data_IF_523063884578
#
_entry.id   IF_523063884578
#
_cell.length_a   1.000
_cell.length_b   1.000
_cell.length_c   1.000
_cell.angle_alpha   90.00
_cell.angle_beta   90.00
_cell.angle_gamma   90.00
#
_symmetry.space_group_name_H-M   'P 1'
#
loop_
_entity.id
_entity.type
_entity.pdbx_description
1 polymer ?
#
# COMPACT_ATOMS: atom_id res chain seq x y z
N UNK A 1 22.34 49.01 84.18
CA UNK A 1 23.16 49.01 83.48
C UNK A 1 22.55 48.13 82.08
N UNK A 2 23.44 49.02 81.39
CA UNK A 2 23.31 48.92 79.75
C UNK A 2 24.11 47.77 79.24
N UNK A 3 23.77 46.73 78.08
CA UNK A 3 24.40 46.28 77.25
C UNK A 3 23.75 45.22 76.42
N UNK A 4 23.01 45.74 75.13
CA UNK A 4 23.72 46.26 74.15
C UNK A 4 23.21 44.91 72.67
N UNK A 5 23.08 44.58 71.60
CA UNK A 5 23.15 44.01 70.60
C UNK A 5 22.11 43.54 69.69
N UNK A 6 21.22 44.12 68.99
CA UNK A 6 20.64 43.58 67.64
C UNK A 6 21.77 42.55 66.59
N UNK A 7 21.42 42.47 65.62
CA UNK A 7 20.04 41.43 64.80
C UNK A 7 20.35 40.22 63.86
N UNK A 8 19.61 39.97 63.66
CA UNK A 8 19.66 39.29 61.64
C UNK A 8 19.82 37.82 61.60
N UNK A 9 19.07 37.30 60.69
CA UNK A 9 19.46 36.17 59.71
C UNK A 9 18.39 35.05 59.76
N UNK A 10 17.32 34.82 59.11
CA UNK A 10 17.22 34.48 57.47
C UNK A 10 16.37 33.96 56.95
N UNK A 11 15.63 34.45 56.22
CA UNK A 11 15.32 33.93 55.12
C UNK A 11 14.07 32.88 54.42
N UNK A 12 13.03 33.51 54.39
CA UNK A 12 11.99 33.50 53.28
C UNK A 12 12.52 32.90 52.36
N UNK A 13 12.27 31.73 51.76
CA UNK A 13 12.07 31.47 50.14
C UNK A 13 11.16 29.95 50.59
N UNK A 14 10.16 29.27 49.82
CA UNK A 14 9.23 29.82 48.37
C UNK A 14 8.38 28.61 48.18
N UNK A 15 7.14 28.98 47.82
CA UNK A 15 5.93 28.07 47.55
C UNK A 15 5.19 28.57 46.66
N UNK A 16 5.61 29.46 45.69
CA UNK A 16 4.98 30.05 44.38
C UNK A 16 5.63 29.75 43.28
N UNK A 17 5.60 27.99 42.86
CA UNK A 17 5.68 28.29 41.40
C UNK A 17 4.49 27.33 40.71
N UNK A 18 3.04 27.99 40.71
CA UNK A 18 2.16 27.30 39.79
C UNK A 18 2.63 27.56 38.11
N UNK A 19 2.24 26.40 37.64
CA UNK A 19 1.85 26.23 36.36
C UNK A 19 3.30 26.32 35.42
N UNK A 20 4.16 25.31 35.21
CA UNK A 20 4.78 25.33 33.85
C UNK A 20 3.70 23.94 33.08
N UNK A 21 2.85 24.27 32.47
CA UNK A 21 2.48 24.04 30.93
C UNK A 21 3.11 22.04 30.82
N UNK A 22 2.09 21.47 30.63
CA UNK A 22 1.21 20.67 30.16
C UNK A 22 1.38 20.72 28.79
N UNK A 23 2.54 20.59 27.92
CA UNK A 23 2.33 20.65 26.51
C UNK A 23 2.06 19.33 26.18
N UNK A 24 0.87 18.94 25.57
CA UNK A 24 0.52 17.47 25.27
C UNK A 24 1.08 17.93 23.94
N UNK A 25 2.35 17.41 23.99
CA UNK A 25 2.77 16.74 22.46
C UNK A 25 2.26 15.50 22.22
N UNK A 26 0.78 15.35 21.58
CA UNK A 26 -0.01 14.76 21.10
C UNK A 26 -0.19 15.25 19.44
N UNK A 27 1.74 15.59 18.66
CA UNK A 27 1.71 15.78 17.15
C UNK A 27 2.04 14.51 17.12
N UNK A 28 0.72 13.69 16.99
CA UNK A 28 1.02 12.47 15.92
C UNK A 28 1.06 12.73 14.85
N UNK A 29 2.48 13.30 14.62
CA UNK A 29 2.63 13.10 13.22
C UNK A 29 2.22 12.14 12.19
N UNK A 30 1.06 12.16 11.57
CA UNK A 30 1.03 11.23 10.54
C UNK A 30 1.95 10.62 9.79
N UNK A 31 2.65 9.37 10.21
CA UNK A 31 3.95 8.58 9.46
C UNK A 31 3.12 8.51 8.56
N UNK A 32 3.04 8.90 7.32
CA UNK A 32 3.03 7.91 5.99
C UNK A 32 3.72 6.80 5.55
N UNK A 33 2.92 5.66 5.48
CA UNK A 33 3.21 4.26 5.66
C UNK A 33 2.96 3.75 4.02
N UNK A 34 2.46 5.14 3.08
CA UNK A 34 2.30 4.54 2.19
C UNK A 34 3.85 4.30 1.08
N UNK A 35 3.69 3.20 0.78
CA UNK A 35 5.15 3.07 0.16
C UNK A 35 6.36 1.71 0.81
N UNK A 36 5.84 1.80 2.29
CA UNK A 36 6.42 1.17 3.19
C UNK A 36 6.52 -0.44 2.93
N UNK A 37 7.23 -1.36 3.41
CA UNK A 37 7.20 -2.57 3.32
C UNK A 37 6.53 -3.10 3.71
N UNK A 38 5.61 -4.16 3.17
CA UNK A 38 4.40 -4.93 3.68
C UNK A 38 4.85 -6.59 3.42
N UNK A 39 3.83 -7.39 4.12
CA UNK A 39 3.53 -8.71 3.52
C UNK A 39 2.27 -9.08 3.50
N UNK A 40 2.15 -10.01 2.86
CA UNK A 40 0.66 -10.52 2.43
C UNK A 40 0.00 -11.73 2.92
N UNK A 41 1.00 -11.94 4.31
CA UNK A 41 1.11 -13.07 5.10
C UNK A 41 0.74 -14.63 4.20
N UNK A 42 0.83 -14.92 2.68
CA UNK A 42 0.91 -15.92 2.30
C UNK A 42 2.31 -16.46 2.34
N UNK A 43 2.74 -18.08 2.15
CA UNK A 43 4.04 -18.16 2.10
C UNK A 43 4.05 -18.26 0.16
N UNK A 44 3.09 -18.40 -0.68
CA UNK A 44 3.26 -18.65 -1.84
C UNK A 44 3.40 -17.24 -2.86
N UNK A 45 3.66 -17.24 -4.06
CA UNK A 45 3.59 -15.80 -4.80
C UNK A 45 1.99 -16.04 -4.99
N UNK A 46 2.12 -14.52 -5.04
CA UNK A 46 0.19 -14.53 -6.09
C UNK A 46 0.50 -14.63 -7.41
N UNK A 47 -0.56 -15.35 -7.91
CA UNK A 47 -0.15 -15.22 -9.48
C UNK A 47 -0.46 -13.81 -10.42
N UNK A 48 -0.96 -13.49 -9.89
CA UNK A 48 -1.71 -11.95 -9.86
C UNK A 48 -1.17 -10.95 -9.37
N UNK A 49 -1.55 -9.51 -9.71
CA UNK A 49 -1.76 -8.36 -8.67
C UNK A 49 -2.62 -8.72 -7.48
N UNK A 50 -2.13 -8.69 -6.22
CA UNK A 50 -3.18 -8.78 -5.15
C UNK A 50 -3.45 -7.10 -4.18
N UNK A 51 -4.45 -7.31 -3.37
CA UNK A 51 -4.87 -6.32 -2.46
C UNK A 51 -4.87 -7.35 -1.01
N UNK A 52 -4.02 -6.79 -0.34
CA UNK A 52 -4.45 -7.88 1.44
C UNK A 52 -4.85 -6.98 2.20
N UNK A 53 -6.14 -7.41 2.99
CA UNK A 53 -6.76 -6.43 3.78
C UNK A 53 -6.80 -7.66 5.14
N UNK A 54 -7.08 -7.27 6.41
CA UNK A 54 -6.15 -6.81 7.26
C UNK A 54 -4.92 -6.65 6.93
N UNK A 55 -3.54 -5.92 6.67
CA UNK A 55 -2.41 -5.56 7.04
C UNK A 55 -1.71 -4.50 8.05
N UNK A 56 -1.17 -5.34 8.96
CA UNK A 56 -1.20 -5.19 9.99
C UNK A 56 -0.15 -3.78 10.28
N UNK A 57 0.89 -4.20 9.29
CA UNK A 57 2.20 -3.06 8.96
C UNK A 57 1.85 -2.13 8.49
N UNK A 58 0.08 -1.76 8.07
CA UNK A 58 -0.03 -0.63 7.32
C UNK A 58 -0.82 0.36 8.50
N UNK A 59 -0.65 1.53 7.99
CA UNK A 59 -1.61 2.51 9.07
C UNK A 59 -3.27 2.68 8.08
N UNK A 60 -3.02 2.26 7.01
CA UNK A 60 -4.81 2.14 6.50
C UNK A 60 -5.20 0.37 6.18
N UNK A 61 -4.30 -0.33 6.78
CA UNK A 61 -4.32 -1.71 6.80
C UNK A 61 -4.47 -2.22 5.20
N UNK A 62 -3.38 -1.64 4.16
CA UNK A 62 -3.82 -2.50 2.74
C UNK A 62 -2.23 -2.23 2.49
N UNK A 63 -2.25 -3.57 1.83
CA UNK A 63 -1.08 -3.96 1.36
C UNK A 63 -0.94 -4.89 0.08
N UNK A 64 -0.14 -3.96 -0.90
CA UNK A 64 -0.64 -4.27 -2.35
C UNK A 64 0.79 -4.47 -3.15
N UNK A 65 0.57 -5.79 -3.73
CA UNK A 65 1.55 -5.91 -4.73
C UNK A 65 0.62 -6.13 -6.20
N UNK A 66 1.74 -5.17 -6.91
CA UNK A 66 1.00 -4.54 -8.41
C UNK A 66 1.44 -4.85 -9.93
N UNK A 67 2.49 -5.51 -9.74
CA UNK A 67 3.47 -5.85 -10.73
C UNK A 67 2.69 -6.73 -11.68
N UNK A 68 2.59 -6.99 -13.16
CA UNK A 68 1.82 -7.71 -13.49
C UNK A 68 3.00 -8.47 -15.12
N UNK A 69 3.46 -9.46 -14.20
CA UNK A 69 4.74 -10.25 -15.60
C UNK A 69 4.48 -11.33 -15.39
N UNK A 70 3.99 -12.27 -16.35
CA UNK A 70 3.72 -13.66 -16.58
C UNK A 70 5.38 -14.02 -16.17
N UNK A 71 5.48 -15.46 -15.31
CA UNK A 71 6.54 -15.98 -15.63
C UNK A 71 6.97 -16.80 -16.96
N UNK A 72 7.49 -16.73 -17.62
CA UNK A 72 8.06 -17.35 -18.89
C UNK A 72 7.89 -19.01 -18.81
N UNK A 73 7.47 -19.04 -19.92
CA UNK A 73 6.76 -20.42 -20.24
C UNK A 73 7.77 -21.58 -20.30
N UNK A 74 9.03 -21.52 -20.06
CA UNK A 74 10.48 -22.16 -21.02
C UNK A 74 10.71 -23.07 -19.72
N UNK A 75 11.19 -24.49 -20.02
CA UNK A 75 11.79 -25.07 -18.99
C UNK A 75 13.18 -24.30 -17.90
N UNK A 76 13.62 -24.26 -16.79
CA UNK A 76 14.53 -23.75 -16.30
C UNK A 76 15.86 -24.34 -15.77
N UNK A 77 16.72 -24.56 -15.76
CA UNK A 77 17.78 -24.92 -14.46
C UNK A 77 18.06 -24.08 -13.56
N UNK A 78 18.21 -22.42 -13.81
CA UNK A 78 18.36 -21.89 -12.86
C UNK A 78 17.70 -20.15 -12.97
N UNK A 79 17.89 -19.14 -12.19
CA UNK A 79 16.55 -18.28 -12.01
C UNK A 79 17.47 -17.22 -13.11
N UNK A 80 18.35 -17.25 -13.43
CA UNK A 80 18.83 -16.26 -14.64
C UNK A 80 18.13 -16.58 -16.09
N UNK A 81 17.83 -17.90 -16.27
CA UNK A 81 17.29 -18.56 -17.31
C UNK A 81 15.48 -17.69 -17.43
N UNK A 82 15.36 -17.55 -15.91
CA UNK A 82 13.91 -17.32 -15.98
C UNK A 82 13.89 -15.66 -16.20
N UNK A 83 14.96 -15.04 -15.90
CA UNK A 83 15.29 -13.50 -16.17
C UNK A 83 15.62 -13.21 -17.45
N UNK A 84 16.40 -13.81 -18.38
CA UNK A 84 16.94 -13.32 -19.32
C UNK A 84 16.21 -12.33 -20.34
N UNK A 85 14.69 -12.44 -20.30
CA UNK A 85 14.45 -11.23 -21.27
C UNK A 85 14.19 -10.23 -20.47
N UNK A 86 14.06 -10.31 -19.06
CA UNK A 86 14.14 -8.94 -18.26
C UNK A 86 15.21 -7.77 -18.73
N UNK A 87 13.85 -6.85 -19.16
CA UNK A 87 15.00 -5.54 -20.00
C UNK A 87 15.48 -4.74 -18.74
N UNK A 88 14.70 -4.59 -17.85
CA UNK A 88 14.72 -3.67 -16.45
C UNK A 88 16.05 -4.00 -16.03
N UNK A 89 16.34 -5.34 -15.51
CA UNK A 89 17.28 -5.56 -14.60
C UNK A 89 16.83 -5.95 -13.28
N UNK A 90 15.10 -6.35 -13.06
CA UNK A 90 15.17 -7.28 -11.76
C UNK A 90 15.02 -8.28 -12.00
N UNK A 91 15.06 -9.03 -11.10
CA UNK A 91 15.15 -10.88 -11.14
C UNK A 91 13.87 -11.29 -10.08
N UNK A 92 12.72 -11.15 -10.67
CA UNK A 92 11.42 -11.15 -11.28
C UNK A 92 10.96 -13.02 -10.65
N UNK A 93 11.51 -13.89 -11.02
CA UNK A 93 11.28 -14.83 -11.25
C UNK A 93 12.99 -16.01 -10.65
N UNK A 94 12.29 -16.94 -10.20
CA UNK A 94 13.01 -18.55 -9.60
C UNK A 94 12.61 -19.86 -10.38
N UNK A 95 13.49 -20.49 -10.63
CA UNK A 95 13.60 -21.85 -10.97
C UNK A 95 13.26 -23.01 -10.09
N UNK A 96 12.00 -23.35 -10.37
CA UNK A 96 11.40 -24.46 -9.46
C UNK A 96 11.05 -25.72 -9.95
N UNK A 97 11.59 -27.00 -9.83
CA UNK A 97 10.74 -27.95 -10.55
C UNK A 97 11.11 -28.12 -11.87
N UNK A 98 12.19 -27.19 -12.40
CA UNK A 98 12.04 -26.87 -13.97
C UNK A 98 11.13 -26.34 -14.69
N UNK A 99 10.62 -25.23 -13.97
CA UNK A 99 9.54 -24.06 -13.81
C UNK A 99 9.79 -22.99 -13.41
N UNK A 100 9.53 -21.49 -14.19
CA UNK A 100 9.71 -20.86 -13.96
C UNK A 100 8.61 -19.79 -13.41
N UNK A 101 8.57 -19.54 -11.83
CA UNK A 101 7.65 -19.02 -11.02
C UNK A 101 7.75 -17.60 -10.55
N UNK A 102 7.19 -16.56 -10.39
CA UNK A 102 7.06 -15.65 -9.73
C UNK A 102 8.01 -15.61 -7.90
N UNK A 103 9.13 -15.06 -7.73
CA UNK A 103 10.33 -15.20 -6.65
C UNK A 103 8.76 -14.98 -5.21
N UNK A 104 8.73 -15.20 -4.46
CA UNK A 104 8.38 -14.55 -3.36
C UNK A 104 9.27 -13.53 -2.50
N UNK A 105 10.77 -13.47 -3.05
CA UNK A 105 11.18 -12.29 -2.25
C UNK A 105 11.21 -11.16 -3.23
N UNK A 106 11.21 -11.10 -4.55
CA UNK A 106 10.71 -10.18 -5.70
C UNK A 106 9.07 -9.50 -5.56
N UNK A 107 8.03 -10.39 -4.74
CA UNK A 107 6.90 -10.14 -4.18
C UNK A 107 6.97 -9.20 -3.15
N UNK A 108 7.63 -9.52 -2.63
CA UNK A 108 8.08 -9.06 -0.62
C UNK A 108 8.59 -7.89 -0.85
N UNK A 109 9.59 -7.54 -1.47
CA UNK A 109 9.94 -6.41 -1.76
C UNK A 109 9.56 -5.10 -2.51
N UNK A 110 8.40 -5.90 -3.49
CA UNK A 110 7.58 -4.52 -4.39
C UNK A 110 6.36 -4.51 -3.25
N UNK A 111 5.77 -5.24 -2.63
CA UNK A 111 4.70 -4.89 -1.69
C UNK A 111 4.85 -4.04 -0.41
N UNK A 112 3.92 -3.19 -0.89
CA UNK A 112 4.09 -2.09 -0.52
C UNK A 112 2.50 -1.71 0.22
N UNK A 113 2.76 -0.68 1.64
CA UNK A 113 1.64 -0.91 2.07
C UNK A 113 0.56 0.81 1.39
N UNK A 114 -0.10 0.36 1.40
CA UNK A 114 -1.05 1.73 0.10
C UNK A 114 -2.51 2.09 0.85
N UNK A 115 -2.92 3.09 0.61
CA UNK A 115 -4.41 3.61 0.93
C UNK A 115 -5.44 3.91 -0.30
N UNK A 116 -6.31 4.18 -0.16
CA UNK A 116 -7.28 4.82 -1.02
C UNK A 116 -6.99 6.12 -1.20
N UNK A 117 -7.51 6.47 -2.72
CA UNK A 117 -7.33 7.52 -3.06
C UNK A 117 -8.28 8.30 -4.03
N UNK A 118 -8.30 9.65 -3.83
CA UNK A 118 -9.77 10.32 -5.00
C UNK A 118 -8.48 10.66 -6.32
N UNK A 119 -7.57 11.15 -6.10
CA UNK A 119 -6.45 11.72 -7.10
C UNK A 119 -5.00 11.55 -6.78
N UNK A 120 -3.85 11.69 -7.59
CA UNK A 120 -2.66 11.40 -7.82
C UNK A 120 -1.93 12.40 -6.02
N UNK A 121 -2.77 13.64 -5.70
CA UNK A 121 -2.26 14.79 -4.87
C UNK A 121 -2.55 13.89 -3.38
N UNK A 122 -3.41 12.88 -3.00
CA UNK A 122 -3.64 12.06 -2.51
C UNK A 122 -2.46 10.90 -1.65
N UNK A 123 -1.53 10.80 -2.71
CA UNK A 123 0.06 9.74 -2.98
C UNK A 123 1.23 10.45 -2.53
N UNK A 124 1.05 11.68 -2.21
CA UNK A 124 2.13 12.50 -2.13
C UNK A 124 1.92 13.31 -1.15
N UNK A 125 3.93 13.75 -0.89
CA UNK A 125 3.14 14.33 0.41
C UNK A 125 3.30 15.97 0.69
N UNK A 126 2.15 16.17 1.57
CA UNK A 126 1.67 17.67 1.74
C UNK A 126 3.01 18.42 2.67
N UNK A 127 3.70 18.03 3.16
CA UNK A 127 4.87 18.75 4.05
C UNK A 127 4.74 18.08 5.27
N UNK A 128 4.72 19.37 6.37
CA UNK A 128 5.08 18.45 7.83
C UNK A 128 3.53 18.60 8.36
N UNK A 129 3.68 17.72 8.93
CA UNK A 129 2.21 16.93 9.37
C UNK A 129 1.16 16.64 8.50
N UNK A 130 1.58 16.22 6.86
CA UNK A 130 1.22 15.82 5.71
C UNK A 130 1.95 14.56 5.15
N UNK A 131 2.51 14.19 5.93
CA UNK A 131 3.46 12.73 5.15
C UNK A 131 2.82 12.15 4.74
N UNK A 132 2.61 10.90 3.57
CA UNK A 132 1.73 10.99 2.63
C UNK A 132 2.78 9.20 2.72
N UNK A 133 3.93 8.97 2.38
CA UNK A 133 5.12 8.50 1.72
C UNK A 133 5.74 8.16 2.96
N UNK A 134 5.75 6.74 2.90
CA UNK A 134 7.16 6.13 3.27
C UNK A 134 8.68 6.48 3.25
N UNK A 135 9.63 6.83 4.23
CA UNK A 135 10.76 7.37 4.00
C UNK A 135 11.75 6.07 3.34
N UNK A 136 11.23 5.04 3.56
CA UNK A 136 12.17 4.00 2.57
C UNK A 136 11.44 3.22 1.60
N UNK A 137 10.71 3.68 1.07
CA UNK A 137 9.80 3.23 -0.08
C UNK A 137 11.01 2.53 -1.52
N UNK A 138 11.05 1.63 -1.57
CA UNK A 138 11.70 0.61 -2.78
C UNK A 138 10.76 1.86 -4.07
N UNK A 139 10.28 2.39 -4.26
CA UNK A 139 9.66 3.07 -5.43
C UNK A 139 10.15 4.46 -6.18
N UNK A 140 10.78 4.38 -6.65
CA UNK A 140 11.52 5.28 -7.61
C UNK A 140 10.86 6.16 -8.44
N UNK A 141 9.62 5.80 -8.75
CA UNK A 141 8.97 6.90 -9.80
C UNK A 141 7.85 7.56 -9.07
N UNK A 142 7.58 7.00 -7.92
CA UNK A 142 6.73 7.97 -6.92
C UNK A 142 5.52 7.00 -7.57
N UNK A 143 4.12 7.80 -6.78
CA UNK A 143 2.84 7.29 -6.49
C UNK A 143 1.83 7.73 -7.06
N UNK A 144 0.47 6.61 -7.89
CA UNK A 144 0.14 7.10 -8.60
C UNK A 144 -1.86 6.79 -7.84
N UNK A 145 -2.67 7.31 -8.23
CA UNK A 145 -3.84 7.18 -7.77
C UNK A 145 -4.76 6.47 -9.07
N UNK A 146 -4.82 5.08 -8.83
CA UNK A 146 -5.54 4.08 -10.18
C UNK A 146 -5.74 3.15 -9.12
N UNK A 147 -6.81 2.34 -10.10
CA UNK A 147 -7.18 0.90 -10.18
C UNK A 147 -6.41 -0.42 -10.23
N UNK A 148 -6.31 -1.27 -9.72
CA UNK A 148 -5.69 -2.69 -10.53
C UNK A 148 -5.95 -3.64 -10.05
N UNK A 149 -7.66 -3.78 -9.58
CA UNK A 149 -8.36 -5.01 -10.18
C UNK A 149 -9.68 -4.74 -9.84
N UNK A 150 -10.25 -5.59 -10.56
CA UNK A 150 -11.74 -6.05 -11.25
C UNK A 150 -12.48 -6.81 -10.09
N UNK A 151 -11.97 -7.60 -9.00
CA UNK A 151 -12.44 -8.57 -8.40
C UNK A 151 -12.02 -8.25 -6.99
N UNK A 152 -13.01 -8.84 -6.13
CA UNK A 152 -13.01 -8.95 -4.92
C UNK A 152 -13.30 -7.48 -4.09
N UNK A 153 -12.89 -6.75 -2.66
CA UNK A 153 -13.21 -6.12 -1.97
C UNK A 153 -12.77 -4.94 -2.00
N UNK A 154 -11.53 -4.66 -2.49
CA UNK A 154 -11.37 -3.33 -3.55
C UNK A 154 -11.15 -3.43 -5.08
N UNK A 155 -12.11 -4.02 -5.75
CA UNK A 155 -12.42 -3.69 -6.85
C UNK A 155 -13.11 -2.69 -7.19
N UNK A 156 -12.14 -2.21 -8.20
CA UNK A 156 -12.32 -0.68 -8.92
C UNK A 156 -12.42 0.25 -7.56
N UNK A 157 -11.57 0.07 -6.43
CA UNK A 157 -11.22 1.55 -6.06
C UNK A 157 -9.71 1.66 -6.11
N UNK A 158 -9.79 3.06 -6.14
CA UNK A 158 -8.32 3.79 -6.13
C UNK A 158 -7.91 3.55 -5.24
N UNK A 159 -6.57 3.09 -5.60
CA UNK A 159 -5.13 3.07 -4.13
C UNK A 159 -4.20 3.80 -5.00
N UNK A 160 -3.41 4.33 -3.96
CA UNK A 160 -1.97 4.64 -4.24
C UNK A 160 -0.88 3.72 -4.67
N UNK A 161 -0.49 3.66 -5.49
CA UNK A 161 0.20 2.51 -6.13
C UNK A 161 1.93 2.89 -6.80
N UNK A 162 2.88 2.11 -6.77
CA UNK A 162 4.00 2.62 -6.92
C UNK A 162 4.27 2.65 -9.30
N UNK A 163 4.65 3.94 -9.48
CA UNK A 163 4.23 3.99 -10.91
C UNK A 163 5.64 3.15 -11.24
N UNK A 164 6.23 2.15 -10.93
CA UNK A 164 7.79 1.39 -11.17
C UNK A 164 7.10 -0.11 -11.11
N UNK A 165 5.72 -0.35 -10.99
CA UNK A 165 5.08 -1.69 -10.91
C UNK A 165 3.75 -1.05 -12.33
N UNK A 166 3.58 -0.09 -12.42
CA UNK A 166 2.28 -0.11 -13.39
C UNK A 166 2.90 0.28 -14.73
N UNK A 167 1.84 -0.90 -15.06
CA UNK A 167 1.97 -0.61 -17.48
C UNK A 167 1.23 0.77 -17.59
N UNK A 168 1.25 1.22 -17.83
CA UNK A 168 0.11 2.44 -18.68
C UNK A 168 -0.66 2.22 -19.15
N UNK A 169 -0.73 1.25 -20.08
CA UNK A 169 -1.62 0.65 -21.19
C UNK A 169 -2.54 -0.28 -20.48
N UNK A 170 -2.07 -1.14 -19.44
CA UNK A 170 -3.55 -1.96 -18.60
C UNK A 170 -4.09 -1.06 -17.46
N UNK A 171 -3.43 0.16 -16.94
CA UNK A 171 -4.15 1.28 -15.96
C UNK A 171 -5.40 1.87 -16.57
N UNK A 172 -4.82 2.61 -18.45
CA UNK A 172 -6.10 2.74 -18.94
C UNK A 172 -7.39 1.98 -18.91
N UNK A 173 -6.69 0.61 -19.67
CA UNK A 173 -7.73 -0.57 -19.95
C UNK A 173 -8.51 -0.89 -18.36
N UNK A 174 -8.23 -0.88 -17.83
CA UNK A 174 -9.16 -1.57 -16.54
C UNK A 174 -9.74 -0.20 -15.81
N UNK A 175 -9.29 1.19 -15.89
CA UNK A 175 -10.06 2.03 -15.45
C UNK A 175 -11.23 2.43 -16.77
N UNK A 176 -10.74 2.00 -17.70
CA UNK A 176 -12.50 2.18 -19.19
C UNK A 176 -13.38 1.06 -18.69
N UNK A 177 -12.91 -0.55 -18.59
CA UNK A 177 -13.71 -1.83 -17.62
C UNK A 177 -14.34 -1.26 -16.56
N UNK A 178 -13.68 -0.52 -15.87
CA UNK A 178 -14.14 -0.22 -14.07
C UNK A 178 -15.63 0.62 -14.23
N UNK A 179 -15.27 2.07 -15.24
CA UNK A 179 -16.49 2.87 -15.81
C UNK A 179 -17.44 2.20 -16.56
N UNK A 180 -17.35 0.86 -16.83
CA UNK A 180 -17.95 0.14 -17.54
C UNK A 180 -19.38 -0.62 -17.02
N UNK A 181 -18.80 -1.26 -15.81
CA UNK A 181 -19.31 -1.92 -14.38
C UNK A 181 -20.63 -1.35 -14.25
N UNK A 182 -21.84 -2.56 -13.75
CA UNK A 182 -23.18 -1.43 -13.56
C UNK A 182 -22.57 -1.39 -11.98
N UNK A 183 -23.74 0.19 -11.37
CA UNK A 183 -23.44 0.34 -9.85
C UNK A 183 -24.18 -0.06 -8.72
N UNK A 184 -24.35 -0.52 -7.84
CA UNK A 184 -25.54 -0.88 -7.09
C UNK A 184 -25.95 0.84 -6.47
N UNK A 185 -27.34 0.35 -6.06
CA UNK A 185 -27.98 1.81 -5.30
C UNK A 185 -27.12 2.68 -4.32
N UNK A 186 -26.19 1.88 -4.38
CA UNK A 186 -24.80 3.75 -3.60
C UNK A 186 -23.56 4.21 -4.72
N UNK A 187 -23.93 3.74 -5.70
CA UNK A 187 -23.10 4.40 -6.80
C UNK A 187 -21.91 3.62 -7.18
N UNK A 188 -21.28 2.15 -6.17
CA UNK A 188 -20.68 1.47 -6.21
C UNK A 188 -20.54 0.50 -6.95
N UNK A 189 -19.43 -0.10 -7.90
CA UNK A 189 -19.22 -1.07 -8.92
C UNK A 189 -19.70 -2.13 -8.46
N UNK A 190 -20.86 -2.88 -8.94
CA UNK A 190 -21.13 -3.93 -8.94
C UNK A 190 -19.99 -4.83 -9.34
N UNK A 191 -18.92 -5.80 -8.46
CA UNK A 191 -17.87 -6.45 -8.80
C UNK A 191 -18.40 -7.86 -8.85
N UNK A 192 -18.56 -8.58 -9.42
CA UNK A 192 -18.69 -10.00 -9.77
C UNK A 192 -17.64 -10.90 -8.78
N UNK A 193 -18.51 -11.53 -7.57
CA UNK A 193 -17.16 -11.96 -6.80
C UNK A 193 -17.42 -13.76 -8.05
N UNK A 194 -16.05 -13.89 -7.80
CA UNK A 194 -15.77 -15.12 -8.87
C UNK A 194 -16.50 -16.24 -8.49
N UNK A 195 -17.61 -16.72 -9.21
CA UNK A 195 -18.54 -18.08 -8.65
C UNK A 195 -20.04 -17.98 -9.42
N UNK A 196 -19.93 -17.45 -10.44
CA UNK A 196 -21.20 -17.94 -11.47
C UNK A 196 -20.39 -17.80 -12.52
N UNK A 197 -21.00 -19.41 -13.06
CA UNK A 197 -20.35 -19.15 -14.70
C UNK A 197 -22.02 -18.59 -15.43
N UNK A 198 -21.45 -17.91 -16.90
CA UNK A 198 -22.61 -17.48 -17.61
C UNK A 198 -23.67 -18.77 -17.75
N UNK A 199 -25.07 -17.91 -17.57
CA UNK A 199 -26.03 -19.16 -17.86
C UNK A 199 -25.54 -19.86 -19.36
N UNK A 200 -25.78 -20.86 -20.02
CA UNK A 200 -25.88 -21.04 -21.02
C UNK A 200 -27.07 -20.29 -21.86
N UNK A 201 -26.07 -19.70 -23.31
CA UNK A 201 -27.58 -18.75 -23.82
C UNK A 201 -28.42 -19.68 -24.51
N UNK A 202 -29.26 -18.91 -23.58
CA UNK A 202 -30.94 -19.78 -23.95
C UNK A 202 -30.76 -20.41 -25.51
N UNK A 203 -31.29 -21.72 -25.58
CA UNK A 203 -31.93 -22.14 -26.63
C UNK A 203 -32.82 -21.65 -27.01
N UNK A 204 -33.06 -20.78 -28.18
CA UNK A 204 -34.19 -20.22 -28.58
C UNK A 204 -34.53 -21.22 -29.58
N UNK A 205 -34.23 -22.56 -29.76
CA UNK A 205 -35.45 -23.16 -30.61
C UNK A 205 -36.89 -23.38 -29.80
N UNK A 206 -37.87 -22.99 -30.55
CA UNK A 206 -38.26 -22.61 -31.79
C UNK A 206 -39.38 -23.34 -32.66
N UNK A 207 -40.73 -23.20 -31.95
CA UNK A 207 -41.79 -23.89 -32.58
C UNK A 207 -41.95 -25.50 -32.62
#
# INVERSE_FOLDING_TARGET
MQVTRTPALLRTVANALGALLLVPLLAACPKGDVGAPCNHGDVDPPADKVVTFPALSCNDLLCVYADETDPPTIPCTTDEMCNAASEDGKVRFQCVESKCVLSSTYVLERSMCSKTCESDTDCQDGGIGKQVLAENSNCSAGFSCVQIQKLGEFCCQKLCVCNDDLSQGAVDELAAECSALPTDQNGKPICEDEMTPAPPPADTTGA
#
